data_IF_396982357714
#
_entry.id   IF_396982357714
#
_cell.length_a   1.000
_cell.length_b   1.000
_cell.length_c   1.000
_cell.angle_alpha   90.00
_cell.angle_beta   90.00
_cell.angle_gamma   90.00
#
_symmetry.space_group_name_H-M   'P 1'
#
loop_
_entity.id
_entity.type
_entity.pdbx_description
1 polymer ?
#
# COMPACT_ATOMS: atom_id res chain seq x y z
N UNK A 1 9.75 16.60 6.25
CA UNK A 1 8.82 15.57 6.26
C UNK A 1 7.29 16.20 6.00
N UNK A 2 6.68 15.18 5.06
CA UNK A 2 5.06 15.34 4.78
C UNK A 2 4.42 14.91 5.71
N UNK A 3 3.20 15.59 5.96
CA UNK A 3 2.11 15.28 7.62
C UNK A 3 1.00 15.39 6.62
N UNK A 4 0.49 14.03 5.91
CA UNK A 4 -0.95 14.33 5.49
C UNK A 4 -1.15 12.95 5.48
N UNK A 5 -2.31 12.69 5.33
CA UNK A 5 -3.46 11.78 5.92
C UNK A 5 -3.90 10.87 4.65
N UNK A 6 -3.50 9.59 4.77
CA UNK A 6 -3.08 8.67 3.62
C UNK A 6 -5.19 8.52 2.89
N UNK A 7 -5.90 8.21 3.69
CA UNK A 7 -7.24 8.39 4.06
C UNK A 7 -7.86 9.19 2.72
N UNK A 8 -7.23 10.50 2.71
CA UNK A 8 -7.74 11.32 1.55
C UNK A 8 -6.59 11.78 0.42
N UNK A 9 -6.53 10.86 -0.64
CA UNK A 9 -5.40 10.71 -1.47
C UNK A 9 -5.41 12.29 -2.53
N UNK A 10 -6.15 12.51 -2.34
CA UNK A 10 -6.47 13.69 -3.33
C UNK A 10 -5.62 14.83 -3.38
N UNK A 11 -4.94 15.14 -1.92
CA UNK A 11 -3.54 15.68 -1.65
C UNK A 11 -2.68 15.54 -1.97
N UNK A 12 -2.21 14.19 -1.54
CA UNK A 12 -0.99 13.12 -1.43
C UNK A 12 -0.25 13.62 -2.42
N UNK A 13 -0.95 13.62 -3.87
CA UNK A 13 -0.17 13.22 -5.19
C UNK A 13 0.25 15.01 -5.38
N UNK A 14 -0.36 15.84 -5.51
CA UNK A 14 0.24 17.11 -4.77
C UNK A 14 1.10 17.70 -4.45
N UNK A 15 1.07 17.38 -2.84
CA UNK A 15 2.05 17.92 -1.87
C UNK A 15 3.53 16.53 -2.81
N UNK A 16 3.48 15.38 -3.07
CA UNK A 16 4.73 14.79 -3.46
C UNK A 16 5.04 15.50 -4.77
N UNK A 17 4.41 15.85 -5.63
CA UNK A 17 5.14 16.59 -7.05
C UNK A 17 5.34 18.04 -6.15
N UNK A 18 5.66 18.45 -4.98
CA UNK A 18 6.53 19.92 -4.98
C UNK A 18 7.87 18.82 -4.61
N UNK A 19 8.40 17.84 -4.30
CA UNK A 19 9.47 17.08 -3.47
C UNK A 19 10.30 16.05 -4.40
N UNK A 20 9.17 15.67 -4.97
CA UNK A 20 9.74 14.31 -6.19
C UNK A 20 9.26 14.91 -7.53
N UNK A 21 10.25 14.65 -8.73
CA UNK A 21 9.93 14.02 -9.81
C UNK A 21 9.03 12.78 -10.19
N UNK A 22 7.86 13.11 -10.37
CA UNK A 22 6.49 12.19 -10.55
C UNK A 22 6.90 11.60 -11.82
N UNK A 23 7.36 12.20 -13.20
CA UNK A 23 7.60 11.72 -14.52
C UNK A 23 8.28 10.84 -14.49
N UNK A 24 9.20 10.62 -13.27
CA UNK A 24 10.03 9.48 -13.50
C UNK A 24 9.87 8.10 -12.67
N UNK A 25 10.18 7.00 -12.96
CA UNK A 25 9.87 5.88 -11.57
C UNK A 25 10.26 5.88 -10.43
N UNK A 26 9.68 5.65 -9.09
CA UNK A 26 9.38 6.13 -8.23
C UNK A 26 9.30 4.75 -7.12
N UNK A 27 9.99 4.15 -6.39
CA UNK A 27 9.92 3.58 -5.01
C UNK A 27 8.85 4.17 -4.37
N UNK A 28 7.76 3.23 -3.81
CA UNK A 28 6.83 3.49 -2.67
C UNK A 28 6.84 2.46 -1.40
N UNK A 29 7.10 2.38 -0.72
CA UNK A 29 7.32 1.73 0.35
C UNK A 29 6.29 1.46 1.56
N UNK A 30 5.13 0.47 1.78
CA UNK A 30 4.47 0.37 2.82
C UNK A 30 4.86 -0.18 3.85
N UNK A 31 4.96 -0.05 5.11
CA UNK A 31 5.68 -0.97 6.27
C UNK A 31 4.01 -0.70 7.38
N UNK A 32 3.54 -2.13 7.43
CA UNK A 32 2.48 -2.47 8.33
C UNK A 32 0.93 -1.12 7.89
N UNK A 33 1.35 -0.51 6.93
CA UNK A 33 0.28 0.84 6.65
C UNK A 33 -0.95 0.65 5.81
N UNK A 34 -1.31 -0.16 4.87
CA UNK A 34 -2.25 -0.48 4.06
C UNK A 34 -3.60 -0.99 5.32
N UNK A 35 -2.85 -1.95 6.34
CA UNK A 35 -3.51 -2.44 6.91
C UNK A 35 -4.21 -1.54 8.23
N UNK A 36 -4.09 -0.11 8.35
CA UNK A 36 -4.60 0.81 8.71
C UNK A 36 -6.12 1.67 8.11
N UNK A 37 -5.94 1.01 6.76
CA UNK A 37 -6.95 1.88 5.79
C UNK A 37 -8.03 0.86 5.47
N UNK A 38 -9.30 1.78 5.93
CA UNK A 38 -10.26 0.88 5.10
C UNK A 38 -9.91 0.25 3.68
N UNK A 39 -11.25 -0.71 3.30
CA UNK A 39 -10.92 -1.38 1.88
C UNK A 39 -10.84 -0.10 0.64
N UNK A 40 -12.05 0.90 0.97
CA UNK A 40 -12.72 2.18 -0.12
C UNK A 40 -11.43 2.78 0.57
N UNK A 41 -10.70 3.62 1.27
CA UNK A 41 -9.45 4.13 1.04
C UNK A 41 -7.91 3.51 0.80
N UNK A 42 -7.96 2.21 0.81
CA UNK A 42 -6.79 1.50 -0.32
C UNK A 42 -7.11 1.91 -0.95
N UNK A 43 -8.12 1.53 -2.03
CA UNK A 43 -9.08 1.77 -3.13
C UNK A 43 -8.18 2.95 -4.03
N UNK A 44 -8.91 4.21 -3.09
CA UNK A 44 -8.73 5.03 -3.41
C UNK A 44 -7.10 5.89 -3.36
N UNK A 45 -6.19 4.85 -2.40
CA UNK A 45 -4.98 5.62 -2.37
C UNK A 45 -4.19 5.29 -3.71
N UNK A 46 -4.45 3.49 -3.75
CA UNK A 46 -3.62 3.13 -5.03
C UNK A 46 -3.99 3.44 -6.63
N UNK A 47 -5.60 3.90 -6.79
CA UNK A 47 -5.53 4.98 -7.79
C UNK A 47 -4.87 6.25 -7.94
N UNK A 48 -4.94 6.29 -6.93
CA UNK A 48 -4.63 8.33 -6.93
C UNK A 48 -2.93 8.34 -7.28
N UNK A 49 -2.63 7.03 -6.46
CA UNK A 49 -0.70 6.98 -6.99
C UNK A 49 -1.37 6.40 -8.11
N UNK A 50 -1.70 5.35 -8.75
CA UNK A 50 -1.27 4.96 -10.28
C UNK A 50 -1.27 6.37 -11.09
N UNK A 51 -2.66 7.19 -11.26
CA UNK A 51 -3.02 7.99 -12.22
C UNK A 51 -1.58 8.96 -12.08
N UNK A 52 -0.58 9.18 -11.47
CA UNK A 52 0.45 10.15 -10.84
C UNK A 52 1.60 9.80 -11.20
N UNK A 53 1.80 8.29 -10.84
CA UNK A 53 3.26 7.98 -10.85
C UNK A 53 3.58 7.60 -12.47
N UNK A 54 4.84 7.88 -12.75
CA UNK A 54 5.03 7.21 -13.88
C UNK A 54 5.41 5.58 -14.10
N UNK A 55 5.20 5.00 -15.36
CA UNK A 55 5.09 4.09 -15.46
C UNK A 55 6.24 3.22 -15.35
N UNK A 56 6.43 1.95 -14.54
CA UNK A 56 8.01 1.27 -14.36
C UNK A 56 7.88 1.70 -12.57
N UNK A 57 7.16 2.73 -11.73
CA UNK A 57 7.20 2.92 -10.48
C UNK A 57 6.84 1.65 -9.91
N UNK A 58 7.56 1.37 -8.68
CA UNK A 58 6.67 0.51 -7.86
C UNK A 58 6.57 0.54 -6.59
N UNK A 59 5.65 -0.60 -6.32
CA UNK A 59 5.24 -0.11 -4.90
C UNK A 59 5.55 -1.50 -4.14
N UNK A 60 6.58 -1.67 -2.59
CA UNK A 60 6.85 -3.28 -1.79
C UNK A 60 5.88 -2.66 -0.49
N UNK A 61 5.38 -3.95 -0.33
CA UNK A 61 4.35 -3.83 0.76
C UNK A 61 4.70 -5.20 1.41
N UNK A 62 4.89 -4.89 2.83
CA UNK A 62 5.37 -6.04 3.84
C UNK A 62 4.74 -6.41 4.57
N UNK A 63 3.16 -6.05 4.55
CA UNK A 63 2.31 -7.01 5.30
C UNK A 63 1.25 -6.76 4.44
N UNK A 64 1.15 -8.39 3.89
CA UNK A 64 0.12 -8.51 2.95
C UNK A 64 -1.47 -8.81 3.01
N UNK A 65 -1.32 -9.21 4.94
CA UNK A 65 -2.49 -9.57 5.27
C UNK A 65 -1.98 -9.95 6.69
N UNK A 66 -1.67 -9.39 7.43
CA UNK A 66 -0.85 -9.72 8.58
C UNK A 66 -2.25 -9.81 9.49
N UNK A 67 -2.63 -11.17 10.23
CA UNK A 67 -3.02 -11.12 11.40
C UNK A 67 -4.56 -11.14 11.31
N UNK A 68 -5.40 -12.14 10.58
CA UNK A 68 -6.22 -12.89 10.50
C UNK A 68 -6.58 -13.36 12.54
N UNK A 69 -7.42 -13.14 13.27
CA UNK A 69 -7.13 -13.10 14.36
C UNK A 69 -6.21 -12.28 15.62
N UNK A 70 -5.04 -11.73 14.80
CA UNK A 70 -3.98 -10.74 15.25
C UNK A 70 -4.78 -9.10 15.28
N UNK A 71 -5.14 -9.18 14.24
CA UNK A 71 -5.41 -7.61 14.00
C UNK A 71 -6.31 -6.76 15.36
N UNK A 72 -7.56 -7.65 15.84
CA UNK A 72 -8.41 -7.25 16.87
C UNK A 72 -7.98 -7.28 18.19
N UNK A 73 -6.94 -8.33 18.15
CA UNK A 73 -5.53 -7.72 19.43
C UNK A 73 -5.05 -7.14 19.66
N UNK A 74 -4.31 -6.38 18.26
CA UNK A 74 -3.03 -5.31 18.41
C UNK A 74 -4.17 -3.97 18.47
N UNK A 75 -5.80 -4.08 18.02
CA UNK A 75 -6.38 -3.30 17.92
C UNK A 75 -6.89 -3.38 19.47
N UNK A 76 -7.33 -3.90 19.90
CA UNK A 76 -7.93 -3.67 21.35
C UNK A 76 -6.34 -2.99 22.20
N UNK A 77 -5.46 -3.80 22.40
CA UNK A 77 -4.38 -3.25 22.89
C UNK A 77 -3.72 -1.66 22.74
N UNK A 78 -4.07 -1.55 21.43
CA UNK A 78 -3.87 -0.17 21.14
C UNK A 78 -4.88 1.03 21.66
N UNK A 79 -6.21 0.49 21.25
CA UNK A 79 -7.68 1.28 21.94
C UNK A 79 -7.53 1.52 23.86
N UNK A 80 -6.90 0.29 23.95
CA UNK A 80 -6.79 0.51 25.60
C UNK A 80 -5.62 1.69 26.19
N UNK A 81 -4.64 1.39 25.17
CA UNK A 81 -3.85 2.56 25.33
C UNK A 81 -4.00 3.84 24.69
N UNK A 82 -5.51 4.38 24.05
CA UNK A 82 -5.61 5.55 23.64
C UNK A 82 -5.23 5.99 22.29
N UNK A 83 -4.67 4.99 21.61
CA UNK A 83 -4.41 5.17 20.44
C UNK A 83 -5.48 4.95 19.67
N UNK A 84 -5.70 6.12 18.74
CA UNK A 84 -6.90 5.83 17.27
C UNK A 84 -6.69 5.20 16.92
N UNK A 85 -6.55 3.71 16.62
CA UNK A 85 -6.27 3.42 15.71
C UNK A 85 -7.41 1.67 15.28
N UNK A 86 -7.26 1.53 13.80
CA UNK A 86 -8.30 0.11 13.74
C UNK A 86 -7.31 -0.50 12.63
N UNK A 87 -6.86 -1.77 12.70
CA UNK A 87 -6.27 -2.68 11.63
C UNK A 87 -7.73 -2.87 10.99
N UNK A 88 -7.12 -3.70 9.46
CA UNK A 88 -7.97 -4.33 8.83
C UNK A 88 -7.52 -5.32 8.58
N UNK A 89 -8.02 -6.67 8.32
CA UNK A 89 -7.58 -7.72 7.96
C UNK A 89 -7.88 -8.51 6.98
N UNK A 90 -7.15 -8.23 5.78
CA UNK A 90 -7.39 -8.64 4.64
C UNK A 90 -7.32 -10.21 3.70
N UNK A 91 -7.92 -10.43 2.82
CA UNK A 91 -7.15 -11.71 2.11
C UNK A 91 -5.99 -10.96 1.04
N UNK A 92 -5.07 -11.50 1.03
CA UNK A 92 -4.18 -11.48 0.03
C UNK A 92 -4.62 -10.89 -1.50
N UNK A 93 -5.70 -12.01 -2.00
CA UNK A 93 -6.15 -12.03 -3.10
C UNK A 93 -7.19 -10.91 -3.41
N UNK A 94 -7.87 -10.30 -2.45
CA UNK A 94 -8.17 -8.92 -2.36
C UNK A 94 -7.57 -7.93 -2.85
N UNK A 95 -6.47 -7.38 -1.86
CA UNK A 95 -5.61 -6.93 -2.25
C UNK A 95 -4.70 -6.57 -3.16
N UNK A 96 -4.86 -7.68 -4.11
CA UNK A 96 -4.21 -7.92 -5.39
C UNK A 96 -5.03 -7.34 -6.74
N UNK A 97 -6.20 -7.73 -6.45
CA UNK A 97 -7.14 -7.30 -7.29
C UNK A 97 -7.32 -5.96 -7.38
N UNK A 98 -7.12 -4.79 -6.07
CA UNK A 98 -7.71 -3.82 -6.17
C UNK A 98 -6.44 -2.94 -6.71
N UNK A 99 -4.62 -3.36 -6.55
CA UNK A 99 -3.45 -3.32 -7.38
C UNK A 99 -4.08 -3.28 -9.03
N UNK A 100 -4.09 -4.12 -9.32
CA UNK A 100 -4.38 -5.25 -10.82
C UNK A 100 -5.69 -3.90 -11.71
N UNK A 101 -6.32 -4.13 -11.17
CA UNK A 101 -8.29 -2.81 -11.43
C UNK A 101 -6.83 -1.65 -11.84
N UNK A 102 -6.07 -1.00 -10.72
CA UNK A 102 -5.71 0.32 -10.81
C UNK A 102 -4.35 -0.02 -11.98
N UNK A 103 -4.28 -1.16 -12.87
CA UNK A 103 -3.21 -0.97 -13.50
C UNK A 103 -1.85 -1.78 -13.42
N UNK A 104 -1.31 -1.98 -11.56
CA UNK A 104 -0.44 -2.51 -11.12
C UNK A 104 -0.52 -3.79 -11.68
N UNK A 105 1.15 -4.38 -11.68
CA UNK A 105 1.22 -5.96 -11.99
C UNK A 105 1.62 -6.32 -10.46
N UNK A 106 1.07 -6.95 -10.19
CA UNK A 106 1.23 -7.97 -8.87
C UNK A 106 2.64 -8.77 -9.31
N UNK A 107 3.34 -8.58 -8.15
CA UNK A 107 4.76 -9.96 -8.33
C UNK A 107 4.25 -10.41 -7.15
N UNK A 108 4.69 -11.53 -6.83
CA UNK A 108 4.50 -12.90 -6.05
C UNK A 108 5.60 -12.75 -5.58
N UNK A 109 6.06 -12.22 -3.94
CA UNK A 109 7.46 -12.79 -3.47
C UNK A 109 7.20 -13.88 -3.32
N UNK A 110 8.45 -14.87 -3.40
CA UNK A 110 8.38 -16.21 -3.47
C UNK A 110 8.67 -16.63 -1.90
N UNK A 111 7.46 -17.27 -1.37
CA UNK A 111 7.47 -18.02 0.17
C UNK A 111 8.72 -18.15 0.32
N UNK A 112 9.36 -18.09 1.21
CA UNK A 112 10.24 -18.16 2.35
C UNK A 112 11.48 -18.91 1.58
N UNK A 113 12.39 -18.06 1.46
CA UNK A 113 13.81 -18.86 1.60
C UNK A 113 13.98 -19.11 3.17
N UNK A 114 14.06 -19.96 3.68
CA UNK A 114 13.90 -19.86 5.05
C UNK A 114 15.00 -19.83 5.73
N UNK A 115 16.58 -19.23 4.73
CA UNK A 115 17.93 -18.99 5.27
C UNK A 115 18.05 -17.45 5.68
N UNK A 116 17.20 -16.92 4.65
CA UNK A 116 17.70 -15.28 5.18
C UNK A 116 16.75 -14.40 6.06
N UNK A 117 17.11 -14.19 7.39
CA UNK A 117 16.46 -13.46 8.38
C UNK A 117 16.46 -11.78 8.14
N UNK A 118 15.74 -11.74 7.25
CA UNK A 118 14.92 -10.43 6.59
C UNK A 118 13.65 -10.26 6.37
N UNK A 119 12.74 -9.20 6.58
CA UNK A 119 11.42 -9.13 6.50
C UNK A 119 11.14 -9.02 5.08
N UNK A 120 10.43 -10.40 4.83
CA UNK A 120 10.37 -10.10 3.04
C UNK A 120 9.29 -9.30 2.61
N UNK A 121 9.36 -8.36 1.85
CA UNK A 121 8.59 -7.64 1.26
C UNK A 121 7.65 -8.89 0.90
N UNK A 122 6.02 -9.03 1.14
CA UNK A 122 5.01 -9.41 1.39
C UNK A 122 4.89 -9.03 -0.18
N UNK A 123 4.10 -8.26 -0.79
CA UNK A 123 4.67 -8.30 -2.06
C UNK A 123 5.06 -7.32 -2.57
N UNK A 124 5.29 -7.40 -3.91
CA UNK A 124 6.31 -6.58 -4.75
C UNK A 124 5.40 -5.86 -6.22
N UNK A 125 4.92 -4.53 -6.62
CA UNK A 125 4.25 -3.93 -7.47
C UNK A 125 4.65 -3.24 -8.40
N UNK A 126 4.20 -3.23 -9.46
CA UNK A 126 4.53 -2.35 -10.63
C UNK A 126 4.19 -1.69 -11.20
N UNK A 127 3.76 -0.75 -11.13
CA UNK A 127 2.59 0.46 -12.58
C UNK A 127 2.86 -0.14 -14.10
N UNK A 128 2.26 -0.84 -14.59
CA UNK A 128 2.61 -1.05 -16.11
C UNK A 128 2.62 -0.07 -16.90
N UNK A 129 1.51 0.93 -16.82
CA UNK A 129 1.54 2.46 -17.84
C UNK A 129 0.37 1.47 -19.22
N UNK A 130 -0.88 1.75 -18.10
CA UNK A 130 -2.28 2.41 -19.03
C UNK A 130 -3.25 2.21 -18.40
N UNK A 131 -3.83 3.14 -17.49
CA UNK A 131 -5.02 4.07 -17.44
C UNK A 131 -5.45 4.79 -18.63
N UNK A 132 -7.12 4.30 -19.36
CA UNK A 132 -7.33 5.49 -20.49
C UNK A 132 -7.13 6.93 -19.82
N UNK A 133 -7.01 7.68 -21.35
CA UNK A 133 -7.24 9.08 -21.23
C UNK A 133 -8.39 9.75 -20.71
N UNK A 134 -8.93 10.58 -19.86
CA UNK A 134 -10.61 11.17 -19.73
C UNK A 134 -11.07 11.02 -20.49
#
# INVERSE_FOLDING_TARGET
MLDLDLRYPAGLTAALSEHLDLSVPVGVLSTLTLDHLQDEEVTGLVEALAARLAPGSGWGITHLSGMAGAAEVYTGQAQEQGADTRLVAREAEGLRKVFEESGWRWHVSPPNDPGRGEPPIAALTTLTGTTRPC
#
